data_IF_776197713741
#
_entry.id   IF_776197713741
#
_cell.length_a   1.000
_cell.length_b   1.000
_cell.length_c   1.000
_cell.angle_alpha   90.00
_cell.angle_beta   90.00
_cell.angle_gamma   90.00
#
_symmetry.space_group_name_H-M   'P 1'
#
loop_
_entity.id
_entity.type
_entity.pdbx_description
1 polymer ?
#
# COMPACT_ATOMS: atom_id res chain seq x y z
N UNK A 1 18.49 -17.25 12.60
CA UNK A 1 17.29 -17.16 13.10
C UNK A 1 17.34 -16.87 14.15
N UNK A 2 16.25 -16.79 14.51
CA UNK A 2 15.95 -15.63 15.45
C UNK A 2 15.95 -16.19 16.63
N UNK A 3 15.38 -18.00 16.52
CA UNK A 3 15.02 -18.75 17.76
C UNK A 3 16.21 -19.14 18.76
N UNK A 4 17.10 -18.29 18.71
CA UNK A 4 18.74 -18.40 19.57
C UNK A 4 19.43 -17.59 20.23
N UNK A 5 18.69 -15.80 20.23
CA UNK A 5 19.21 -15.74 21.36
C UNK A 5 19.19 -15.47 22.39
N UNK A 6 19.68 -15.90 22.91
CA UNK A 6 19.90 -15.93 24.11
C UNK A 6 18.68 -15.59 25.28
N UNK A 7 17.74 -16.82 25.70
CA UNK A 7 16.73 -16.59 26.37
C UNK A 7 16.93 -16.18 27.92
N UNK A 8 16.75 -14.52 28.29
CA UNK A 8 16.87 -14.15 29.57
C UNK A 8 15.68 -14.15 30.55
N UNK A 9 15.54 -14.18 31.79
CA UNK A 9 14.98 -14.36 32.74
C UNK A 9 13.41 -13.52 32.35
N UNK A 10 13.71 -12.51 31.78
CA UNK A 10 12.75 -11.15 31.21
C UNK A 10 11.63 -12.49 30.06
N UNK A 11 11.77 -13.01 29.59
CA UNK A 11 11.16 -14.10 28.51
C UNK A 11 10.21 -14.86 29.23
N UNK A 12 10.22 -14.92 30.33
CA UNK A 12 9.50 -16.19 31.58
C UNK A 12 8.54 -14.71 31.97
N UNK A 13 8.31 -13.78 31.86
CA UNK A 13 7.06 -12.38 32.48
C UNK A 13 6.36 -12.51 31.65
N UNK A 14 5.18 -11.99 31.97
CA UNK A 14 4.00 -11.57 31.47
C UNK A 14 3.96 -10.57 30.21
N UNK A 15 3.46 -10.54 28.80
CA UNK A 15 4.13 -9.44 27.75
C UNK A 15 3.67 -8.05 28.36
N UNK A 16 2.85 -7.72 28.83
CA UNK A 16 2.51 -6.75 29.32
C UNK A 16 3.38 -5.73 30.75
N UNK A 17 4.01 -6.49 31.53
CA UNK A 17 5.15 -6.50 32.53
C UNK A 17 6.63 -6.32 31.13
N UNK A 18 6.79 -7.14 30.19
CA UNK A 18 7.82 -6.96 29.46
C UNK A 18 7.59 -5.98 28.94
N UNK A 19 7.05 -5.15 28.34
CA UNK A 19 6.71 -4.00 27.33
C UNK A 19 6.82 -2.94 28.39
N UNK A 20 6.46 -2.68 29.54
CA UNK A 20 6.63 -1.95 30.28
C UNK A 20 7.89 -1.52 31.23
N UNK A 21 8.87 -2.77 31.12
CA UNK A 21 10.01 -2.44 31.57
C UNK A 21 11.24 -2.60 30.27
N UNK A 22 10.78 -2.78 29.01
CA UNK A 22 11.61 -2.71 27.78
C UNK A 22 12.57 -2.12 27.75
N UNK A 23 12.62 -0.59 28.09
CA UNK A 23 13.47 0.30 28.09
C UNK A 23 14.51 0.33 29.54
N UNK A 24 14.54 -0.54 29.99
CA UNK A 24 15.79 -0.72 31.26
C UNK A 24 16.02 -2.46 31.25
N UNK A 25 15.37 -3.14 31.01
CA UNK A 25 15.52 -4.43 30.49
C UNK A 25 15.81 -4.97 29.14
N UNK A 26 17.08 -5.90 29.28
CA UNK A 26 17.62 -6.60 28.19
C UNK A 26 16.42 -7.74 28.00
N UNK A 27 15.69 -7.35 26.82
CA UNK A 27 14.61 -8.29 26.58
C UNK A 27 14.85 -8.88 24.92
N UNK A 28 15.76 -9.38 24.09
CA UNK A 28 15.81 -9.78 22.76
C UNK A 28 14.53 -10.33 22.32
N UNK A 29 13.99 -11.31 23.00
CA UNK A 29 12.78 -12.16 22.61
C UNK A 29 11.75 -11.11 22.72
N UNK A 30 11.25 -10.11 23.17
CA UNK A 30 10.55 -9.24 22.90
C UNK A 30 10.55 -8.78 21.18
N UNK A 31 11.66 -8.26 21.38
CA UNK A 31 11.70 -7.76 19.66
C UNK A 31 11.83 -9.01 18.92
N UNK A 32 11.61 -9.80 19.17
CA UNK A 32 11.59 -11.24 18.38
C UNK A 32 10.35 -11.16 18.15
N UNK A 33 9.38 -11.68 19.12
CA UNK A 33 7.86 -11.54 19.38
C UNK A 33 7.59 -10.44 19.00
N UNK A 34 7.99 -9.57 18.50
CA UNK A 34 7.59 -8.18 17.86
C UNK A 34 7.55 -8.30 16.44
N UNK A 35 8.45 -8.53 16.22
CA UNK A 35 8.64 -9.25 14.26
C UNK A 35 7.62 -10.03 14.35
N UNK A 36 7.90 -11.62 14.82
CA UNK A 36 6.82 -12.69 13.96
C UNK A 36 5.38 -11.88 14.79
N UNK A 37 5.07 -11.30 15.74
CA UNK A 37 3.47 -10.69 15.38
C UNK A 37 3.20 -10.08 14.19
N UNK A 38 4.15 -8.95 14.16
CA UNK A 38 3.86 -8.24 12.44
C UNK A 38 3.73 -9.47 11.41
N UNK A 39 4.04 -9.98 11.48
CA UNK A 39 4.32 -11.38 10.32
C UNK A 39 3.09 -11.84 10.30
N UNK A 40 2.64 -12.51 11.55
CA UNK A 40 1.84 -12.84 11.85
C UNK A 40 0.24 -12.28 11.58
N UNK A 41 0.15 -11.03 11.55
CA UNK A 41 -0.73 -10.37 11.37
C UNK A 41 -1.25 -10.24 9.58
N UNK A 42 0.21 -10.21 9.18
CA UNK A 42 0.18 -10.49 7.49
C UNK A 42 -0.66 -11.55 6.94
N UNK A 43 0.21 -12.50 7.98
CA UNK A 43 -0.12 -14.19 7.34
C UNK A 43 -1.69 -14.23 7.42
N UNK A 44 -2.30 -13.68 8.74
CA UNK A 44 -3.64 -14.25 8.84
C UNK A 44 -4.55 -13.20 8.10
N UNK A 45 -4.48 -12.01 7.37
CA UNK A 45 -4.84 -11.11 6.83
C UNK A 45 -5.37 -11.41 5.04
N UNK A 46 -3.73 -11.81 4.69
CA UNK A 46 -3.60 -11.63 3.43
C UNK A 46 -3.19 -12.99 2.84
N UNK A 47 -3.94 -13.91 2.92
CA UNK A 47 -3.75 -15.19 1.85
C UNK A 47 -4.02 -15.05 0.54
N UNK A 48 -2.92 -16.11 -0.44
CA UNK A 48 -3.28 -15.95 -1.61
C UNK A 48 -4.68 -16.64 -1.84
N UNK A 49 -5.01 -16.27 -3.44
CA UNK A 49 -6.24 -16.27 -3.91
C UNK A 49 -7.29 -15.74 -2.97
N UNK A 50 -7.19 -15.03 -1.74
CA UNK A 50 -8.06 -14.44 -0.99
C UNK A 50 -8.29 -12.43 -1.59
N UNK A 51 -8.60 -11.71 -0.56
CA UNK A 51 -8.45 -10.53 -1.04
C UNK A 51 -7.14 -9.50 0.01
N UNK A 52 -6.83 -8.67 -0.35
CA UNK A 52 -5.67 -8.02 0.44
C UNK A 52 -6.58 -7.75 1.92
N UNK A 53 -5.31 -7.58 2.64
CA UNK A 53 -5.86 -6.78 4.04
C UNK A 53 -6.23 -5.61 3.89
N UNK A 54 -7.44 -4.91 4.60
CA UNK A 54 -8.10 -3.74 4.47
C UNK A 54 -7.35 -3.00 5.53
N UNK A 55 -7.74 -1.35 6.05
CA UNK A 55 -7.72 -0.58 7.26
C UNK A 55 -7.40 -1.22 8.43
N UNK A 56 -8.10 -2.77 8.61
CA UNK A 56 -8.27 -3.24 10.19
C UNK A 56 -7.91 -4.69 10.02
N UNK A 57 -7.26 -5.07 8.27
CA UNK A 57 -6.65 -6.40 8.38
C UNK A 57 -8.19 -7.14 7.87
N UNK A 58 -8.32 -8.41 8.54
CA UNK A 58 -9.65 -8.90 8.52
C UNK A 58 -10.34 -8.71 10.18
N UNK A 59 -9.95 -8.25 11.21
CA UNK A 59 -10.22 -7.57 12.07
C UNK A 59 -11.37 -6.76 12.62
N UNK A 60 -12.75 -6.82 11.67
CA UNK A 60 -13.56 -5.91 12.12
C UNK A 60 -15.26 -6.73 12.31
N UNK A 61 -15.61 -6.10 13.66
CA UNK A 61 -16.86 -6.52 14.04
C UNK A 61 -18.08 -5.43 14.14
N UNK A 62 -17.70 -4.72 13.49
CA UNK A 62 -18.91 -3.27 13.28
C UNK A 62 -19.40 -3.27 11.82
N UNK A 63 -20.37 -2.83 11.47
CA UNK A 63 -21.32 -2.78 10.29
C UNK A 63 -20.74 -1.06 10.21
N UNK A 64 -20.42 0.18 10.80
CA UNK A 64 -19.83 0.91 10.36
C UNK A 64 -18.63 0.70 10.70
N UNK A 65 -17.81 0.40 10.50
CA UNK A 65 -16.10 0.44 11.19
C UNK A 65 -15.62 1.66 10.87
N UNK A 66 -14.23 1.42 11.51
CA UNK A 66 -13.62 3.12 11.25
C UNK A 66 -13.02 3.27 9.90
N UNK A 67 -13.54 4.30 9.16
CA UNK A 67 -13.20 4.47 7.86
C UNK A 67 -13.01 3.17 6.91
N UNK A 68 -14.65 3.09 7.14
CA UNK A 68 -15.18 1.91 6.77
C UNK A 68 -14.81 0.76 6.23
N UNK A 69 -13.73 0.24 6.98
CA UNK A 69 -12.25 -0.44 6.36
C UNK A 69 -11.93 -0.78 4.85
N UNK A 70 -11.89 0.29 4.12
CA UNK A 70 -11.36 0.52 2.65
C UNK A 70 -10.06 0.32 2.56
N UNK A 71 -9.69 0.09 1.53
CA UNK A 71 -8.25 0.24 0.60
C UNK A 71 -7.80 1.15 0.13
N UNK A 72 -7.44 2.25 1.97
CA UNK A 72 -7.12 3.63 1.32
C UNK A 72 -5.54 3.65 0.91
N UNK A 73 -5.31 4.49 -0.46
CA UNK A 73 -4.04 3.92 -1.26
C UNK A 73 -3.25 4.87 -1.63
N UNK A 74 -3.49 6.22 -0.50
CA UNK A 74 -2.50 7.27 -0.22
C UNK A 74 -1.77 7.17 0.74
N UNK A 75 -1.50 5.84 1.44
CA UNK A 75 -0.25 5.51 2.38
C UNK A 75 -1.22 3.78 2.97
N UNK A 76 -1.94 4.04 3.53
CA UNK A 76 -1.74 2.39 4.18
C UNK A 76 -2.36 1.19 3.24
N UNK A 77 -2.57 0.87 2.11
CA UNK A 77 -2.32 -0.22 1.42
C UNK A 77 -0.83 -0.51 1.76
N UNK A 78 -0.52 0.41 1.27
CA UNK A 78 1.35 0.25 0.78
C UNK A 78 1.82 -0.16 1.89
N UNK A 79 1.92 0.56 3.01
CA UNK A 79 2.30 -0.15 4.50
C UNK A 79 1.48 -1.52 4.93
N UNK A 80 1.12 -1.47 4.35
CA UNK A 80 0.59 -2.94 5.16
C UNK A 80 1.32 -3.85 4.32
N UNK A 81 1.89 -3.63 3.53
CA UNK A 81 2.26 -4.80 2.06
C UNK A 81 4.27 -4.78 2.19
N UNK A 82 4.33 -3.17 2.63
CA UNK A 82 6.15 -3.19 2.98
C UNK A 82 7.05 -3.89 3.85
N UNK A 83 6.21 -4.94 4.86
CA UNK A 83 6.98 -6.55 5.53
C UNK A 83 7.26 -7.10 4.33
N UNK A 84 5.82 -7.33 3.50
CA UNK A 84 6.15 -8.79 3.20
C UNK A 84 7.00 -9.12 2.21
N UNK A 85 8.18 -8.47 1.35
CA UNK A 85 9.12 -9.31 0.73
C UNK A 85 10.44 -9.36 1.61
N UNK A 86 10.70 -8.45 2.47
CA UNK A 86 11.62 -8.32 3.38
C UNK A 86 11.84 -9.01 4.79
N UNK A 87 10.42 -9.52 4.83
CA UNK A 87 10.21 -10.66 5.62
C UNK A 87 9.81 -11.99 5.38
N UNK A 88 10.54 -12.09 4.44
CA UNK A 88 10.40 -13.59 3.44
C UNK A 88 8.96 -14.12 3.41
N UNK A 89 7.75 -13.00 3.60
CA UNK A 89 6.46 -14.14 2.97
C UNK A 89 5.49 -13.18 1.78
N UNK A 90 6.58 -13.70 0.73
CA UNK A 90 5.76 -13.41 -0.55
C UNK A 90 4.73 -13.31 -1.09
N UNK A 91 4.51 -14.71 -0.59
CA UNK A 91 3.13 -15.43 -0.93
C UNK A 91 2.23 -14.53 -0.35
N UNK A 92 2.01 -13.63 0.62
CA UNK A 92 1.07 -12.70 1.20
C UNK A 92 0.74 -11.70 0.41
N UNK A 93 1.74 -11.13 -0.29
CA UNK A 93 1.60 -9.87 -0.96
C UNK A 93 0.81 -10.13 -2.01
N UNK A 94 0.78 -11.55 -2.87
CA UNK A 94 -0.19 -11.90 -4.07
C UNK A 94 -1.81 -11.31 -3.81
N UNK A 95 -2.41 -11.34 -3.03
CA UNK A 95 -3.75 -10.68 -2.79
C UNK A 95 -3.41 -8.65 -3.05
N UNK A 96 -2.21 -8.49 -2.99
CA UNK A 96 -2.64 -7.22 -3.48
C UNK A 96 -1.75 -6.91 -4.66
N UNK A 97 -0.82 -7.52 -4.85
CA UNK A 97 -0.37 -7.41 -6.51
C UNK A 97 -1.58 -7.65 -7.29
N UNK A 98 -2.45 -8.67 -6.77
CA UNK A 98 -3.54 -9.11 -7.75
C UNK A 98 -4.92 -7.73 -8.00
N UNK A 99 -4.97 -7.16 -6.55
CA UNK A 99 -5.89 -6.04 -6.67
C UNK A 99 -5.20 -5.13 -7.93
N UNK A 100 -3.50 -4.82 -7.49
CA UNK A 100 -3.28 -3.64 -8.43
C UNK A 100 -3.56 -3.86 -10.01
N UNK A 101 -3.33 -5.33 -10.29
CA UNK A 101 -3.94 -6.02 -11.92
C UNK A 101 -5.31 -5.58 -12.21
N UNK A 102 -6.14 -5.88 -10.96
CA UNK A 102 -7.58 -5.62 -11.58
C UNK A 102 -7.78 -3.94 -11.13
N UNK A 103 -7.07 -3.29 -10.30
CA UNK A 103 -7.48 -1.85 -10.87
C UNK A 103 -6.26 -0.99 -12.06
N UNK A 104 -5.69 -2.01 -12.66
CA UNK A 104 -5.46 -1.28 -14.06
C UNK A 104 -6.52 -1.11 -14.71
N UNK A 105 -7.39 -2.38 -14.83
CA UNK A 105 -8.14 -2.69 -15.88
C UNK A 105 -9.41 -1.47 -15.79
N UNK A 106 -9.93 -1.01 -14.79
CA UNK A 106 -10.21 0.21 -14.47
C UNK A 106 -10.27 1.28 -14.47
N UNK A 107 -9.16 1.11 -13.89
CA UNK A 107 -8.01 2.43 -13.89
C UNK A 107 -7.83 3.62 -15.56
N UNK A 108 -7.75 2.44 -15.91
CA UNK A 108 -7.44 2.84 -17.96
C UNK A 108 -9.06 3.47 -18.42
N UNK A 109 -10.33 3.30 -17.58
CA UNK A 109 -11.75 3.97 -18.05
C UNK A 109 -11.66 4.91 -17.84
N UNK A 110 -11.22 5.36 -16.21
CA UNK A 110 -11.20 6.39 -15.29
C UNK A 110 -9.98 7.42 -16.06
N UNK A 111 -8.83 6.78 -16.22
CA UNK A 111 -7.94 8.21 -17.01
C UNK A 111 -8.22 8.34 -18.06
N UNK A 112 -9.27 7.92 -18.97
CA UNK A 112 -9.41 8.30 -20.28
C UNK A 112 -10.68 9.42 -20.12
N UNK A 113 -11.82 8.80 -19.26
CA UNK A 113 -13.31 9.32 -19.32
C UNK A 113 -13.00 10.64 -18.36
N UNK A 114 -12.40 10.43 -17.45
CA UNK A 114 -12.41 11.40 -15.79
C UNK A 114 -11.17 12.77 -16.28
N UNK A 115 -10.21 11.86 -16.91
CA UNK A 115 -9.01 12.69 -17.22
C UNK A 115 -8.51 13.17 -19.00
N UNK A 116 -9.06 12.52 -20.20
CA UNK A 116 -8.48 12.79 -21.18
C UNK A 116 -7.49 11.79 -21.55
N UNK A 117 -6.65 11.12 -20.67
CA UNK A 117 -5.26 10.83 -20.56
C UNK A 117 -5.26 9.07 -20.63
N UNK A 118 -4.01 9.15 -21.43
CA UNK A 118 -3.87 7.58 -21.80
C UNK A 118 -3.10 6.93 -20.22
N UNK A 119 -2.91 5.69 -20.65
CA UNK A 119 -2.27 4.58 -19.07
C UNK A 119 -3.94 4.19 -18.43
N UNK A 120 -3.71 4.24 -17.22
CA UNK A 120 -4.16 4.29 -16.19
C UNK A 120 -3.95 4.72 -14.90
N UNK A 121 -4.71 5.19 -13.69
CA UNK A 121 -4.96 5.96 -12.53
C UNK A 121 -5.49 5.30 -11.71
N UNK A 122 -5.59 6.31 -10.49
CA UNK A 122 -5.81 5.43 -8.85
C UNK A 122 -6.11 6.73 -8.29
N UNK A 123 -7.97 6.54 -8.04
CA UNK A 123 -7.67 7.72 -6.40
C UNK A 123 -7.82 6.85 -5.20
N UNK A 124 -7.77 8.03 -4.40
CA UNK A 124 -7.00 7.86 -2.55
C UNK A 124 -7.53 6.43 -2.01
N UNK A 125 -9.06 6.03 -2.78
CA UNK A 125 -9.51 4.92 -1.78
C UNK A 125 -9.94 3.86 -2.98
N UNK A 126 -10.08 2.71 -2.93
CA UNK A 126 -10.85 1.79 -3.45
C UNK A 126 -11.28 0.39 -2.77
N UNK A 127 -12.26 -0.40 -3.25
CA UNK A 127 -13.07 -1.38 -2.56
C UNK A 127 -12.70 -2.49 -2.76
N UNK A 128 -13.46 -3.60 -2.62
CA UNK A 128 -13.88 -4.67 -2.92
C UNK A 128 -14.33 -4.97 -4.93
N UNK A 129 -14.40 -4.22 -5.19
CA UNK A 129 -15.25 -4.35 -6.75
C UNK A 129 -14.22 -3.19 -7.56
N UNK A 130 -13.21 -2.73 -6.74
CA UNK A 130 -11.68 -1.94 -7.49
C UNK A 130 -12.55 -0.50 -8.21
N UNK A 131 -13.49 -0.23 -7.40
CA UNK A 131 -13.95 1.42 -7.94
C UNK A 131 -12.45 2.30 -7.71
N UNK A 132 -12.39 3.13 -8.79
CA UNK A 132 -11.36 3.92 -9.23
C UNK A 132 -12.00 5.48 -9.64
N UNK A 133 -13.34 5.65 -9.04
CA UNK A 133 -13.78 7.25 -8.76
C UNK A 133 -13.33 7.82 -7.75
N UNK A 134 -13.39 9.46 -7.86
CA UNK A 134 -13.24 9.89 -6.99
C UNK A 134 -14.21 10.23 -5.88
N UNK A 135 -13.83 9.66 -4.76
CA UNK A 135 -14.83 9.68 -3.39
C UNK A 135 -14.22 10.28 -2.30
N UNK A 136 -15.25 10.18 -1.12
CA UNK A 136 -15.09 11.12 0.02
C UNK A 136 -15.12 12.52 -0.08
N UNK A 137 -14.39 13.13 0.05
CA UNK A 137 -14.59 14.67 0.02
C UNK A 137 -13.83 15.28 -0.89
N UNK A 138 -14.17 16.76 -1.52
CA UNK A 138 -14.02 17.43 -2.81
C UNK A 138 -12.34 17.36 -2.42
N UNK A 139 -11.75 17.40 -1.38
CA UNK A 139 -10.67 18.21 -0.79
C UNK A 139 -9.11 16.64 -0.62
N UNK A 140 -10.46 15.15 -0.66
CA UNK A 140 -8.84 14.63 -0.35
C UNK A 140 -9.50 13.52 -1.93
N UNK A 141 -10.51 13.27 -2.34
CA UNK A 141 -11.01 12.44 -3.51
C UNK A 141 -10.27 12.37 -4.87
N UNK A 142 -9.70 13.50 -5.05
CA UNK A 142 -9.43 13.65 -6.40
C UNK A 142 -7.59 13.59 -6.21
N UNK A 143 -7.08 12.74 -5.68
CA UNK A 143 -5.28 12.90 -5.56
C UNK A 143 -5.57 11.03 -6.47
N UNK A 144 -4.44 12.22 -7.58
CA UNK A 144 -4.20 10.83 -8.91
C UNK A 144 -3.25 10.16 -8.68
N UNK A 145 -2.19 10.12 -7.86
CA UNK A 145 -0.80 9.59 -7.55
C UNK A 145 -0.78 7.84 -7.43
N UNK A 146 -1.67 7.81 -6.86
CA UNK A 146 -1.82 6.00 -6.19
C UNK A 146 -1.08 5.38 -7.00
N UNK A 147 -1.72 5.27 -8.22
CA UNK A 147 -0.87 4.13 -9.25
C UNK A 147 0.41 3.94 -9.75
N UNK A 148 1.08 5.56 -9.89
CA UNK A 148 2.60 5.07 -9.60
C UNK A 148 3.14 4.74 -8.37
N UNK A 149 2.55 4.81 -7.00
CA UNK A 149 3.14 4.42 -5.74
C UNK A 149 2.58 2.94 -5.74
N UNK A 150 1.71 2.39 -6.31
CA UNK A 150 1.63 0.39 -6.21
C UNK A 150 2.36 0.33 -7.58
N UNK A 151 2.74 1.06 -8.34
CA UNK A 151 3.66 0.08 -9.24
C UNK A 151 5.31 -0.04 -8.41
N UNK A 152 5.38 0.80 -7.20
CA UNK A 152 6.60 0.23 -6.48
C UNK A 152 6.64 -0.96 -5.86
N UNK A 153 5.48 -1.60 -5.69
CA UNK A 153 5.22 -3.04 -5.28
C UNK A 153 5.22 -3.81 -6.02
N UNK A 154 4.76 -3.52 -7.22
CA UNK A 154 5.55 -4.50 -8.91
C UNK A 154 6.34 -4.94 -9.15
N UNK A 155 7.38 -3.57 -8.93
CA UNK A 155 8.78 -3.44 -9.17
C UNK A 155 9.52 -4.06 -7.97
N UNK A 156 9.22 -3.78 -6.62
CA UNK A 156 9.78 -4.41 -5.64
C UNK A 156 9.33 -6.17 -5.25
N UNK A 157 8.43 -6.58 -5.54
CA UNK A 157 8.07 -7.84 -5.90
C UNK A 157 9.21 -8.91 -7.35
N UNK A 158 9.34 -7.58 -8.31
CA UNK A 158 10.45 -8.25 -9.13
C UNK A 158 12.01 -7.98 -8.72
N UNK A 159 12.40 -6.99 -8.00
CA UNK A 159 13.81 -6.92 -7.46
C UNK A 159 13.97 -8.34 -5.98
N UNK A 160 13.08 -8.62 -5.72
CA UNK A 160 13.26 -9.80 -5.15
C UNK A 160 13.55 -11.06 -5.26
N UNK A 161 12.28 -11.39 -6.29
CA UNK A 161 12.82 -12.94 -7.43
C UNK A 161 13.37 -12.63 -7.93
N UNK A 162 13.52 -11.52 -8.75
CA UNK A 162 14.33 -11.71 -10.13
C UNK A 162 13.85 -12.55 -10.89
N UNK A 163 12.78 -13.01 -11.17
CA UNK A 163 11.34 -13.30 -12.20
C UNK A 163 10.74 -12.22 -13.21
N UNK A 164 11.84 -12.74 -14.20
CA UNK A 164 11.65 -11.98 -15.64
C UNK A 164 10.05 -12.37 -16.46
N UNK A 165 9.32 -13.38 -16.05
CA UNK A 165 8.09 -13.73 -16.43
C UNK A 165 6.88 -12.93 -15.74
N UNK A 166 7.14 -12.72 -14.35
CA UNK A 166 6.51 -11.79 -13.71
C UNK A 166 6.42 -10.10 -14.21
N UNK A 167 8.25 -10.20 -14.33
CA UNK A 167 8.40 -8.19 -14.76
C UNK A 167 7.60 -8.43 -16.18
N UNK A 168 7.55 -9.23 -17.17
CA UNK A 168 7.08 -9.29 -18.44
C UNK A 168 5.23 -8.64 -18.54
N UNK A 169 4.67 -9.59 -17.18
CA UNK A 169 3.41 -9.67 -16.99
C UNK A 169 2.83 -7.87 -16.52
N UNK A 170 3.83 -7.51 -15.82
CA UNK A 170 3.28 -6.46 -14.70
C UNK A 170 4.06 -4.60 -15.36
N UNK A 171 5.02 -5.53 -16.89
CA UNK A 171 5.81 -4.17 -17.49
C UNK A 171 4.45 -2.89 -17.72
N UNK A 172 3.45 -4.15 -18.46
CA UNK A 172 2.18 -3.01 -18.93
C UNK A 172 1.76 -2.25 -18.04
N UNK A 173 1.57 -2.55 -16.45
CA UNK A 173 1.14 -1.76 -15.79
C UNK A 173 1.64 -0.15 -15.38
N UNK A 174 3.32 -0.65 -15.09
CA UNK A 174 3.99 0.31 -15.18
C UNK A 174 4.01 1.17 -16.29
N UNK A 175 4.52 1.10 -17.10
CA UNK A 175 4.07 1.41 -18.26
C UNK A 175 2.85 2.60 -18.94
N UNK A 176 1.63 1.86 -18.07
CA UNK A 176 0.49 2.65 -18.50
C UNK A 176 0.66 3.45 -17.18
N UNK A 177 0.92 3.55 -16.12
CA UNK A 177 1.12 4.83 -14.63
C UNK A 177 2.00 5.93 -15.37
N UNK A 178 3.25 5.51 -16.15
CA UNK A 178 3.64 6.47 -16.88
C UNK A 178 3.05 7.38 -17.69
N UNK A 179 2.54 6.60 -18.95
CA UNK A 179 1.49 7.09 -19.92
C UNK A 179 0.72 7.96 -19.27
N UNK A 180 -0.16 7.90 -17.93
CA UNK A 180 -0.86 8.54 -17.44
C UNK A 180 -0.30 10.19 -17.20
N UNK A 181 0.68 10.26 -16.82
CA UNK A 181 1.15 10.95 -16.20
C UNK A 181 1.80 12.09 -17.20
N UNK A 182 2.53 11.43 -18.00
CA UNK A 182 3.16 12.29 -19.78
C UNK A 182 1.65 12.81 -20.34
N UNK A 183 0.81 12.66 -20.17
CA UNK A 183 -0.37 13.46 -20.79
C UNK A 183 -0.98 14.51 -19.47
N UNK A 184 -0.68 13.93 -18.06
CA UNK A 184 -1.64 14.79 -17.17
C UNK A 184 -0.46 15.92 -16.72
N UNK A 185 0.51 15.58 -16.59
CA UNK A 185 1.10 16.61 -16.10
C UNK A 185 1.51 18.12 -17.23
N UNK A 186 1.15 19.43 -16.11
CA UNK A 186 1.48 20.48 -17.05
C UNK A 186 2.62 21.09 -16.49
N UNK A 187 2.50 22.03 -17.55
CA UNK A 187 3.77 22.80 -17.51
C UNK A 187 3.45 24.34 -16.69
N UNK A 188 4.71 24.20 -15.63
CA UNK A 188 4.09 25.14 -14.89
C UNK A 188 4.93 26.57 -15.13
N UNK A 189 4.03 27.84 -15.04
CA UNK A 189 4.63 28.74 -16.33
C UNK A 189 5.53 29.54 -16.13
N UNK A 190 6.65 29.52 -14.47
CA UNK A 190 7.87 30.37 -13.96
C UNK A 190 8.70 29.75 -14.11
N UNK A 191 9.15 28.44 -13.65
CA UNK A 191 10.14 27.21 -14.19
C UNK A 191 10.15 26.47 -15.38
N UNK A 192 9.55 26.40 -15.74
CA UNK A 192 8.23 25.35 -16.76
C UNK A 192 8.92 24.07 -16.55
N UNK A 193 8.51 23.92 -14.84
CA UNK A 193 8.49 22.40 -14.35
C UNK A 193 7.21 21.51 -14.62
N UNK A 194 7.35 20.12 -15.03
CA UNK A 194 6.64 19.35 -15.14
C UNK A 194 5.74 19.35 -13.95
N UNK A 195 4.12 19.58 -13.33
CA UNK A 195 3.58 19.52 -12.06
C UNK A 195 2.75 18.99 -12.25
N UNK A 196 1.68 18.16 -10.94
CA UNK A 196 0.77 17.80 -11.35
C UNK A 196 -0.56 18.99 -10.77
N UNK A 197 -1.36 19.09 -11.67
CA UNK A 197 -2.48 20.17 -11.51
C UNK A 197 -3.31 19.98 -12.23
N UNK A 198 -4.99 19.83 -11.47
CA UNK A 198 -4.96 19.68 -10.30
C UNK A 198 -4.69 18.70 -9.34
N UNK A 199 -4.54 19.36 -8.24
CA UNK A 199 -3.77 18.26 -7.52
C UNK A 199 -4.43 18.18 -5.64
N UNK A 200 -4.75 17.54 -5.20
CA UNK A 200 -5.07 17.55 -3.67
C UNK A 200 -4.01 15.90 -2.83
N UNK A 201 -3.50 16.68 -1.88
CA UNK A 201 -3.19 15.88 -1.15
C UNK A 201 -3.46 15.38 0.08
N UNK A 202 -4.36 13.94 0.17
CA UNK A 202 -4.99 13.07 0.86
C UNK A 202 -3.80 13.45 2.01
N UNK A 203 -4.89 14.00 3.52
CA UNK A 203 -4.80 14.31 4.34
C UNK A 203 -4.25 15.65 4.86
N UNK A 204 -3.57 16.54 4.02
CA UNK A 204 -3.19 17.91 4.09
C UNK A 204 -3.97 18.78 3.75
N UNK A 205 -4.23 19.52 4.40
CA UNK A 205 -4.98 20.68 3.78
C UNK A 205 -4.33 21.99 3.47
N UNK A 206 -2.89 21.35 2.80
CA UNK A 206 -2.15 22.47 1.95
C UNK A 206 -2.58 22.03 0.22
N UNK A 207 -3.64 23.01 0.06
CA UNK A 207 -3.24 23.45 -1.18
C UNK A 207 -1.77 23.69 -1.67
N UNK A 208 -0.99 22.60 -2.49
CA UNK A 208 0.03 22.96 -2.87
C UNK A 208 0.01 23.87 -4.18
N UNK A 209 -0.08 25.32 -3.53
CA UNK A 209 0.34 26.62 -4.69
C UNK A 209 1.75 25.85 -5.18
N UNK A 210 1.99 25.24 -6.15
CA UNK A 210 2.79 25.40 -6.61
C UNK A 210 3.28 26.81 -7.69
#
# INVERSE_FOLDING_TARGET
>A
CIRDRGRTAQADKPTDIRVKEFATANDPHLVALYFQFGRYLLISSSQPGGQPANLQGIWNQKLNPAWKCRYTTNINAEMNYWPAEVTNLPEMHEPFLQMIKELYENGQEAAREMYGCRGWMLHHNTDLWRMNGAVDKAYCGPWPTCNAWFCQHLWDRYLFSGDKNYLAEVYPLMRGACEFYLDFLVREPENNWLVVAPSYSPENLSLIHI
#
